data_IF_124330984329
#
_entry.id   IF_124330984329
#
_cell.length_a   1.000
_cell.length_b   1.000
_cell.length_c   1.000
_cell.angle_alpha   90.00
_cell.angle_beta   90.00
_cell.angle_gamma   90.00
#
_symmetry.space_group_name_H-M   'P 1'
#
loop_
_entity.id
_entity.type
_entity.pdbx_description
1 polymer ?
#
# COMPACT_ATOMS: atom_id res chain seq x y z
N UNK A 1 8.72 -32.28 37.33
CA UNK A 1 9.08 -31.03 38.45
C UNK A 1 8.45 -30.42 38.11
N UNK A 2 7.40 -29.47 37.32
CA UNK A 2 5.95 -29.42 38.50
C UNK A 2 6.60 -27.96 38.81
N UNK A 3 5.39 -26.77 38.37
CA UNK A 3 4.69 -25.66 38.80
C UNK A 3 5.61 -24.03 38.36
N UNK A 4 4.27 -23.26 37.97
CA UNK A 4 4.10 -22.77 38.08
C UNK A 4 2.92 -21.63 37.11
N UNK A 5 1.74 -22.58 36.51
CA UNK A 5 0.60 -21.11 35.95
C UNK A 5 0.52 -19.93 37.02
N UNK A 6 0.44 -18.61 36.52
CA UNK A 6 -0.88 -17.21 36.89
C UNK A 6 -0.52 -17.08 36.13
N UNK A 7 -2.12 -16.87 35.72
CA UNK A 7 -3.26 -15.71 35.44
C UNK A 7 -3.33 -14.68 35.84
N UNK A 8 -2.79 -13.19 35.33
CA UNK A 8 -3.34 -12.07 36.24
C UNK A 8 -4.70 -11.28 34.83
N UNK A 9 -5.96 -11.90 35.23
CA UNK A 9 -7.04 -10.96 34.34
C UNK A 9 -7.20 -9.97 35.31
N UNK A 10 -7.35 -8.58 34.36
CA UNK A 10 -7.24 -7.27 34.71
C UNK A 10 -8.74 -7.10 34.16
N UNK A 11 -9.99 -6.98 35.11
CA UNK A 11 -11.41 -6.23 34.76
C UNK A 11 -11.53 -4.75 34.35
N UNK A 12 -11.32 -3.80 33.32
CA UNK A 12 -11.22 -2.97 33.22
C UNK A 12 -12.92 -2.55 33.09
N UNK A 13 -13.51 -1.51 34.27
CA UNK A 13 -15.09 -1.37 34.45
C UNK A 13 -15.16 -0.05 33.57
N UNK A 14 -16.09 -0.02 32.94
CA UNK A 14 -17.07 0.92 32.43
C UNK A 14 -17.55 2.07 33.08
N UNK A 15 -17.38 3.14 33.73
CA UNK A 15 -18.22 3.75 33.93
C UNK A 15 -18.77 4.89 32.31
N UNK A 16 -20.58 4.84 32.62
CA UNK A 16 -20.53 5.52 31.95
C UNK A 16 -21.60 7.03 32.58
N UNK A 17 -20.77 8.04 31.82
CA UNK A 17 -21.29 9.05 32.05
C UNK A 17 -22.21 10.19 31.01
N UNK A 18 -23.59 10.20 31.30
CA UNK A 18 -24.23 10.84 30.06
C UNK A 18 -24.49 12.31 29.96
N UNK A 19 -23.77 13.15 29.34
CA UNK A 19 -23.50 14.28 29.17
C UNK A 19 -24.59 15.02 28.22
N UNK A 20 -25.57 15.41 28.77
CA UNK A 20 -27.11 16.57 28.21
C UNK A 20 -26.09 17.33 27.18
N UNK A 21 -26.15 17.69 25.85
CA UNK A 21 -26.07 19.05 25.66
C UNK A 21 -27.18 19.67 24.68
N UNK A 22 -27.38 20.50 25.36
CA UNK A 22 -28.87 21.44 24.72
C UNK A 22 -28.71 21.69 23.44
N UNK A 23 -29.74 21.98 22.64
CA UNK A 23 -29.71 22.13 20.98
C UNK A 23 -30.03 24.11 21.23
N UNK A 24 -28.66 24.71 20.92
CA UNK A 24 -28.87 26.03 20.73
C UNK A 24 -29.56 26.59 19.22
N UNK A 25 -30.36 26.75 19.21
CA UNK A 25 -30.74 27.30 17.48
C UNK A 25 -30.22 28.48 17.16
N UNK A 26 -29.95 28.50 16.21
CA UNK A 26 -28.58 29.94 15.30
C UNK A 26 -29.65 30.23 14.82
N UNK A 27 -30.26 31.58 14.75
CA UNK A 27 -30.99 32.21 13.60
C UNK A 27 -30.56 33.08 12.49
N UNK A 28 -30.40 32.69 11.47
CA UNK A 28 -29.89 32.96 10.39
C UNK A 28 -30.52 34.56 10.31
N UNK A 29 -29.78 35.43 10.07
CA UNK A 29 -29.82 36.93 9.70
C UNK A 29 -30.70 37.45 8.68
N UNK A 30 -31.33 38.51 7.94
CA UNK A 30 -32.13 38.30 6.80
C UNK A 30 -31.40 39.04 5.74
N UNK A 31 -31.66 38.94 4.08
CA UNK A 31 -30.80 38.90 3.35
C UNK A 31 -30.70 40.02 3.29
N UNK A 32 -30.36 41.36 3.22
CA UNK A 32 -29.93 42.43 2.22
C UNK A 32 -30.03 42.41 0.77
N UNK A 33 -31.01 43.16 0.76
CA UNK A 33 -31.36 43.22 -0.91
C UNK A 33 -30.19 44.13 -1.83
N UNK A 34 -29.46 43.70 -2.93
CA UNK A 34 -28.57 44.12 -3.47
C UNK A 34 -29.30 45.35 -4.67
N UNK A 35 -29.26 46.34 -5.06
CA UNK A 35 -29.73 47.27 -5.55
C UNK A 35 -29.19 46.76 -7.75
N UNK A 36 -29.62 46.52 -8.42
CA UNK A 36 -29.31 46.31 -10.10
C UNK A 36 -28.42 47.74 -10.36
N UNK A 37 -26.85 47.28 -10.75
CA UNK A 37 -26.15 48.05 -11.16
C UNK A 37 -26.41 47.45 -12.61
N UNK A 38 -26.02 49.14 -13.35
CA UNK A 38 -26.45 49.59 -15.39
C UNK A 38 -25.11 48.46 -15.29
N UNK A 39 -25.62 48.50 -17.01
CA UNK A 39 -24.27 47.85 -17.62
C UNK A 39 -23.57 48.62 -18.02
N UNK A 40 -21.96 49.03 -17.15
CA UNK A 40 -21.40 49.92 -17.92
C UNK A 40 -20.24 49.43 -17.89
N UNK A 41 -18.79 49.97 -19.22
CA UNK A 41 -18.20 49.50 -19.80
C UNK A 41 -16.79 49.00 -18.51
N UNK A 42 -16.61 47.56 -18.49
CA UNK A 42 -15.68 47.52 -18.07
C UNK A 42 -14.04 48.02 -18.37
N UNK A 43 -13.19 48.96 -17.42
CA UNK A 43 -11.67 48.56 -17.86
C UNK A 43 -10.89 47.71 -17.71
N UNK A 44 -10.23 47.24 -18.74
CA UNK A 44 -9.12 46.38 -18.50
C UNK A 44 -8.06 46.18 -18.02
N UNK A 45 -8.46 45.09 -17.29
CA UNK A 45 -8.05 44.74 -15.44
C UNK A 45 -6.30 44.49 -16.09
N UNK A 46 -5.77 45.29 -16.20
CA UNK A 46 -3.98 44.77 -16.06
C UNK A 46 -3.38 44.34 -15.13
N UNK A 47 -3.26 43.00 -15.10
CA UNK A 47 -2.84 41.95 -14.03
C UNK A 47 -1.51 42.36 -13.87
N UNK A 48 -1.37 42.61 -12.05
CA UNK A 48 -0.22 42.94 -11.75
C UNK A 48 1.07 41.67 -12.37
N UNK A 49 2.01 42.40 -12.61
CA UNK A 49 3.21 41.85 -12.53
C UNK A 49 3.61 40.50 -11.58
N UNK A 50 3.81 39.21 -11.88
CA UNK A 50 4.37 38.06 -10.76
C UNK A 50 5.51 38.84 -10.28
N UNK A 51 5.26 38.95 -8.86
CA UNK A 51 6.27 39.37 -7.70
C UNK A 51 7.33 38.57 -8.06
N UNK A 52 8.86 39.20 -7.75
CA UNK A 52 9.76 38.02 -8.04
C UNK A 52 9.61 37.16 -6.66
N UNK A 53 10.71 36.18 -7.32
CA UNK A 53 10.78 34.86 -6.61
C UNK A 53 11.22 35.22 -4.99
N UNK A 54 10.46 34.97 -4.04
CA UNK A 54 10.92 35.50 -2.30
C UNK A 54 12.50 34.97 -2.76
N UNK A 55 13.89 34.89 -2.12
CA UNK A 55 14.59 34.82 -1.87
C UNK A 55 14.38 33.46 -1.10
N UNK A 56 15.34 32.08 -1.27
CA UNK A 56 15.22 30.98 -0.38
C UNK A 56 15.01 31.29 0.85
N UNK A 57 13.84 30.95 1.45
CA UNK A 57 14.44 30.84 2.79
C UNK A 57 15.88 30.19 3.69
N UNK A 58 16.57 31.05 3.94
CA UNK A 58 17.50 30.66 4.70
C UNK A 58 16.59 29.86 6.13
N UNK A 59 16.80 28.06 5.89
CA UNK A 59 16.41 27.51 7.36
C UNK A 59 17.26 27.51 8.27
N UNK A 60 17.09 28.31 9.42
CA UNK A 60 17.87 28.65 10.43
C UNK A 60 18.02 27.50 11.43
N UNK A 61 18.77 26.64 11.13
CA UNK A 61 19.71 25.45 12.12
C UNK A 61 20.39 25.71 13.37
N UNK A 62 19.09 26.40 14.64
CA UNK A 62 19.69 26.77 15.37
C UNK A 62 20.47 25.93 16.56
N UNK A 63 21.26 26.13 17.50
CA UNK A 63 21.78 25.78 18.32
C UNK A 63 21.18 25.26 19.39
N UNK A 64 20.56 24.33 19.52
CA UNK A 64 19.44 23.50 20.74
C UNK A 64 20.36 23.06 22.01
N UNK A 65 21.55 22.82 21.83
CA UNK A 65 22.18 22.75 23.13
C UNK A 65 23.49 22.84 23.03
N UNK A 66 24.55 22.59 23.96
CA UNK A 66 26.32 22.72 23.86
C UNK A 66 26.36 21.28 24.94
N UNK A 67 27.83 20.93 24.29
CA UNK A 67 28.42 19.83 24.81
C UNK A 67 29.86 20.27 25.16
N UNK A 68 30.46 20.44 26.30
CA UNK A 68 32.07 20.93 26.28
C UNK A 68 32.21 21.37 25.38
N UNK A 69 31.36 22.79 25.25
CA UNK A 69 31.47 24.12 24.15
C UNK A 69 31.28 23.26 22.96
N UNK A 70 31.02 21.79 22.55
CA UNK A 70 30.24 21.47 21.05
C UNK A 70 28.89 21.89 21.18
N UNK A 71 28.58 22.48 19.81
CA UNK A 71 27.05 22.96 19.43
C UNK A 71 26.18 21.73 18.97
N UNK A 72 24.81 21.12 19.69
CA UNK A 72 23.99 20.19 18.70
C UNK A 72 23.29 21.27 18.33
N UNK A 73 22.65 20.91 16.72
CA UNK A 73 22.22 21.78 16.42
C UNK A 73 20.82 20.63 15.61
N UNK A 74 19.56 21.80 15.46
CA UNK A 74 18.16 21.17 15.49
C UNK A 74 17.96 20.07 14.01
N UNK A 75 19.02 20.58 13.12
CA UNK A 75 19.30 18.98 11.93
C UNK A 75 19.57 18.59 12.54
N UNK A 76 20.13 17.89 13.90
CA UNK A 76 20.81 16.82 14.37
C UNK A 76 19.37 15.68 14.92
N UNK A 77 18.92 16.65 15.91
CA UNK A 77 17.64 15.94 16.18
C UNK A 77 16.75 15.53 15.59
N UNK A 78 16.45 16.58 13.95
CA UNK A 78 15.83 15.84 12.98
C UNK A 78 15.82 14.76 12.36
N UNK A 79 17.18 14.34 12.11
CA UNK A 79 18.14 13.36 12.02
C UNK A 79 17.58 12.21 12.79
N UNK A 80 17.85 12.52 13.72
CA UNK A 80 17.44 11.50 14.71
C UNK A 80 16.11 11.09 15.10
N UNK A 81 14.97 11.72 14.92
CA UNK A 81 13.57 11.58 14.64
C UNK A 81 13.51 10.47 13.48
N UNK A 82 14.26 10.80 12.64
CA UNK A 82 13.84 9.64 11.69
C UNK A 82 14.69 8.34 11.93
N UNK A 83 15.03 7.98 12.60
CA UNK A 83 15.36 6.87 13.10
C UNK A 83 14.82 6.34 14.22
N UNK A 84 13.87 7.05 14.83
CA UNK A 84 12.88 6.55 16.11
C UNK A 84 11.85 5.80 15.35
N UNK A 85 11.37 4.96 15.94
CA UNK A 85 10.06 3.86 15.65
C UNK A 85 9.09 4.20 15.45
N UNK A 86 7.88 3.84 13.92
CA UNK A 86 7.48 4.28 13.32
C UNK A 86 6.37 5.25 14.24
N UNK A 87 5.67 4.78 15.21
CA UNK A 87 5.29 5.63 16.20
C UNK A 87 5.24 6.81 16.75
N UNK A 88 6.76 7.16 16.87
CA UNK A 88 7.39 8.59 17.08
C UNK A 88 8.05 9.13 16.19
N UNK A 89 8.29 8.63 14.54
CA UNK A 89 8.67 8.89 13.49
C UNK A 89 8.21 10.56 13.21
N UNK A 90 6.38 9.94 13.06
CA UNK A 90 5.40 10.96 12.87
C UNK A 90 4.35 12.07 13.63
N UNK A 91 5.37 11.82 14.79
CA UNK A 91 4.84 12.58 16.02
C UNK A 91 5.45 14.33 15.75
N UNK A 92 4.95 15.25 16.09
CA UNK A 92 5.39 16.81 15.97
C UNK A 92 6.72 17.05 16.50
N UNK A 93 7.86 17.47 16.01
CA UNK A 93 9.08 17.33 16.87
C UNK A 93 9.37 18.00 18.04
N UNK A 94 8.07 19.07 18.33
CA UNK A 94 8.03 19.53 19.75
C UNK A 94 7.32 18.58 21.19
N UNK A 95 6.98 17.54 20.52
CA UNK A 95 6.08 17.00 21.45
C UNK A 95 7.81 15.86 21.85
N UNK A 96 8.35 14.53 20.92
CA UNK A 96 9.77 14.33 20.90
C UNK A 96 11.05 15.04 22.24
N UNK A 97 10.64 16.25 21.38
CA UNK A 97 12.30 17.16 21.62
C UNK A 97 12.56 17.23 23.12
N UNK A 98 12.25 17.33 24.26
CA UNK A 98 13.18 17.23 25.28
C UNK A 98 13.83 15.68 24.99
N UNK A 99 13.34 14.64 25.42
CA UNK A 99 13.55 13.32 25.48
C UNK A 99 14.49 13.28 24.35
N UNK A 100 14.10 13.38 23.12
CA UNK A 100 15.39 12.91 21.93
C UNK A 100 16.37 13.76 22.35
N UNK A 101 16.57 15.43 22.77
CA UNK A 101 17.96 15.96 23.27
C UNK A 101 18.59 15.34 24.29
N UNK A 102 17.56 14.53 24.85
CA UNK A 102 18.43 13.96 26.05
C UNK A 102 19.60 12.90 25.36
N UNK A 103 18.82 12.27 25.21
CA UNK A 103 19.72 11.06 24.11
C UNK A 103 20.33 11.18 23.08
N UNK A 104 20.51 12.38 22.51
CA UNK A 104 21.37 12.68 21.42
C UNK A 104 22.57 13.60 22.55
N UNK A 105 22.16 14.02 23.52
CA UNK A 105 23.47 14.36 25.04
C UNK A 105 23.98 13.51 25.40
N UNK A 106 23.55 12.17 25.60
CA UNK A 106 23.76 10.83 26.50
C UNK A 106 24.89 9.88 25.40
N UNK A 107 24.38 10.13 24.17
CA UNK A 107 24.80 9.75 22.75
C UNK A 107 26.24 10.10 22.85
N UNK A 108 26.35 11.37 22.74
CA UNK A 108 28.05 12.13 22.21
C UNK A 108 28.13 12.12 23.45
N UNK A 109 28.36 12.37 24.60
CA UNK A 109 29.16 12.24 25.90
C UNK A 109 29.55 10.90 25.69
N UNK A 110 28.80 9.66 25.45
CA UNK A 110 29.75 8.54 25.44
C UNK A 110 30.14 8.36 24.23
N UNK A 111 30.03 8.83 22.61
CA UNK A 111 30.72 8.95 21.63
C UNK A 111 32.04 9.97 22.39
N UNK A 112 32.04 11.01 22.62
CA UNK A 112 33.70 11.95 23.13
C UNK A 112 34.35 11.20 24.36
N UNK A 113 33.60 10.30 25.06
CA UNK A 113 34.66 9.46 25.91
C UNK A 113 35.52 8.03 25.17
N UNK A 114 34.59 7.76 24.69
CA UNK A 114 34.87 6.88 23.55
C UNK A 114 36.41 6.92 22.72
N UNK A 115 36.23 8.18 22.01
CA UNK A 115 37.58 9.22 21.53
C UNK A 115 38.39 9.28 22.12
N UNK A 116 38.37 9.81 23.52
CA UNK A 116 39.72 9.85 24.13
C UNK A 116 40.48 8.78 25.29
N UNK A 117 39.25 7.74 24.93
CA UNK A 117 39.64 6.24 24.93
C UNK A 117 40.46 5.32 24.05
N UNK A 118 40.54 6.26 22.69
CA UNK A 118 41.04 6.00 21.75
C UNK A 118 40.57 5.00 20.92
N UNK A 119 39.02 4.20 20.98
CA UNK A 119 38.27 3.03 20.59
C UNK A 119 38.64 3.56 18.99
N UNK A 120 38.89 4.25 18.25
CA UNK A 120 39.26 4.48 16.90
C UNK A 120 40.16 3.86 16.46
N UNK A 121 41.61 3.62 17.40
CA UNK A 121 42.66 3.03 16.86
C UNK A 121 42.44 1.28 17.29
N UNK A 122 41.88 0.67 18.22
CA UNK A 122 41.13 -0.90 17.90
C UNK A 122 40.94 -1.25 16.47
N UNK A 123 41.94 -2.57 16.28
CA UNK A 123 41.67 -3.22 15.34
C UNK A 123 40.22 -3.89 14.74
N UNK A 124 39.34 -4.13 15.92
CA UNK A 124 38.19 -4.27 15.85
C UNK A 124 37.22 -3.43 15.19
N UNK A 125 37.38 -2.32 15.97
CA UNK A 125 36.96 -1.27 15.03
C UNK A 125 37.14 -0.43 13.82
N UNK A 126 38.17 -0.40 13.37
CA UNK A 126 38.85 -0.08 12.07
C UNK A 126 38.01 -1.16 11.09
N UNK A 127 38.40 -2.51 11.34
CA UNK A 127 37.58 -3.39 10.91
C UNK A 127 36.02 -3.32 10.62
N UNK A 128 35.60 -3.15 11.86
CA UNK A 128 33.94 -2.84 11.73
C UNK A 128 33.66 -1.66 10.87
N UNK A 129 34.28 -0.27 10.74
CA UNK A 129 34.29 1.06 9.98
C UNK A 129 34.57 0.35 8.40
N UNK A 130 35.45 -0.19 8.26
CA UNK A 130 35.38 -0.68 7.07
C UNK A 130 34.10 -1.56 6.18
N UNK A 131 33.69 -1.86 6.89
CA UNK A 131 32.29 -2.91 6.45
C UNK A 131 31.32 -1.96 6.54
N UNK A 132 31.04 -1.11 7.33
CA UNK A 132 30.04 0.20 7.37
C UNK A 132 30.01 0.70 5.96
N UNK A 133 31.47 1.37 6.28
CA UNK A 133 31.95 2.14 4.69
C UNK A 133 31.35 1.13 3.56
N UNK A 134 31.80 0.00 3.28
CA UNK A 134 31.57 -0.19 2.34
C UNK A 134 29.98 -0.73 2.10
N UNK A 135 29.46 -0.69 2.95
CA UNK A 135 27.77 -1.02 2.62
C UNK A 135 26.94 0.88 2.66
N UNK A 136 27.35 1.44 3.33
CA UNK A 136 27.24 3.27 3.01
C UNK A 136 27.27 3.23 1.49
N UNK A 137 28.68 3.10 1.24
CA UNK A 137 28.79 3.67 -0.08
C UNK A 137 28.02 2.33 -1.19
N UNK A 138 27.33 1.23 -0.91
CA UNK A 138 27.08 0.18 -1.93
C UNK A 138 25.40 0.65 -1.99
N UNK A 139 24.97 0.88 -0.81
CA UNK A 139 23.47 1.54 -0.87
C UNK A 139 23.31 2.78 -1.69
N UNK A 140 23.84 3.78 -1.74
CA UNK A 140 24.26 5.01 -1.91
C UNK A 140 24.44 4.82 -3.44
N UNK A 141 25.42 4.13 -3.71
CA UNK A 141 25.89 3.93 -5.49
C UNK A 141 24.83 3.29 -6.09
N UNK A 142 23.72 2.25 -5.34
CA UNK A 142 22.88 1.69 -5.81
C UNK A 142 21.26 2.46 -6.29
N UNK A 143 21.42 3.23 -4.68
CA UNK A 143 20.12 4.39 -4.90
C UNK A 143 20.17 5.28 -5.87
N UNK A 144 21.47 5.74 -6.12
CA UNK A 144 21.93 6.74 -7.29
C UNK A 144 21.58 6.47 -8.82
N UNK A 145 21.91 5.21 -8.97
CA UNK A 145 21.86 4.45 -10.24
C UNK A 145 20.43 4.05 -10.85
N UNK A 146 19.51 3.75 -9.64
CA UNK A 146 17.89 3.32 -9.31
C UNK A 146 17.63 4.51 -10.01
N UNK A 147 18.06 5.52 -8.97
CA UNK A 147 17.26 7.06 -10.01
C UNK A 147 17.37 7.67 -11.19
N UNK A 148 18.22 7.07 -11.72
CA UNK A 148 19.12 7.49 -12.88
C UNK A 148 17.89 7.08 -14.07
N UNK A 149 17.79 5.94 -13.88
CA UNK A 149 16.99 4.77 -14.24
C UNK A 149 15.52 4.96 -14.18
N UNK A 150 14.81 5.02 -12.75
CA UNK A 150 13.57 4.74 -12.83
C UNK A 150 12.96 6.51 -12.21
N UNK A 151 13.00 6.76 -13.38
CA UNK A 151 12.10 8.24 -14.11
C UNK A 151 10.41 7.74 -14.62
N UNK A 152 10.31 9.33 -13.99
CA UNK A 152 8.14 9.37 -14.15
C UNK A 152 8.08 8.65 -15.65
N UNK A 153 9.04 9.20 -17.02
CA UNK A 153 8.56 8.67 -17.89
C UNK A 153 8.94 7.19 -18.22
N UNK A 154 10.13 6.47 -17.75
CA UNK A 154 10.36 4.97 -17.52
C UNK A 154 9.21 4.55 -16.79
N UNK A 155 8.82 5.07 -16.09
CA UNK A 155 7.24 3.93 -15.05
C UNK A 155 6.28 4.69 -16.07
N UNK A 156 5.96 5.34 -16.87
CA UNK A 156 4.83 5.99 -17.47
C UNK A 156 5.06 4.59 -18.97
N UNK A 157 6.05 4.88 -19.63
CA UNK A 157 6.40 3.63 -20.66
C UNK A 157 6.13 2.41 -20.76
N UNK A 158 6.97 1.87 -19.32
CA UNK A 158 6.36 0.58 -18.49
C UNK A 158 5.10 0.59 -18.10
N UNK A 159 4.42 1.18 -18.06
CA UNK A 159 2.82 0.80 -17.56
C UNK A 159 2.11 1.08 -19.10
N UNK A 160 2.70 1.95 -19.77
CA UNK A 160 2.07 1.30 -21.69
C UNK A 160 2.41 -0.12 -21.53
N UNK A 161 3.56 -0.51 -21.86
CA UNK A 161 4.07 -1.74 -21.91
C UNK A 161 2.96 -3.11 -21.32
N UNK A 162 2.66 -2.68 -20.26
CA UNK A 162 2.34 -3.16 -19.45
C UNK A 162 0.30 -3.66 -20.19
N UNK A 163 -0.06 -2.50 -19.84
CA UNK A 163 -1.08 -2.28 -21.14
C UNK A 163 -1.16 -3.13 -21.98
N UNK A 164 -0.20 -2.77 -22.99
CA UNK A 164 -0.06 -3.97 -24.24
C UNK A 164 -0.42 -5.32 -23.98
N UNK A 165 0.51 -5.41 -23.14
CA UNK A 165 0.90 -7.14 -23.00
C UNK A 165 -0.43 -7.91 -21.79
N UNK A 166 -1.13 -7.00 -21.25
CA UNK A 166 -2.35 -7.66 -20.44
C UNK A 166 -3.56 -8.08 -21.33
N UNK A 167 -3.91 -8.90 -21.20
CA UNK A 167 -5.45 -10.12 -21.36
C UNK A 167 -6.13 -8.75 -20.88
N UNK A 168 -7.07 -8.83 -22.05
CA UNK A 168 -8.19 -8.35 -22.21
C UNK A 168 -9.38 -9.22 -21.52
N UNK A 169 -9.31 -8.66 -19.94
CA UNK A 169 -10.49 -8.75 -18.83
C UNK A 169 -11.62 -8.60 -19.54
N UNK A 170 -12.67 -9.43 -18.75
CA UNK A 170 -14.01 -8.91 -19.05
C UNK A 170 -14.92 -8.53 -18.09
N UNK A 171 -15.90 -7.86 -17.57
CA UNK A 171 -16.36 -6.95 -16.82
C UNK A 171 -17.82 -7.57 -16.94
N UNK A 172 -18.71 -8.24 -16.05
CA UNK A 172 -20.41 -8.71 -16.22
C UNK A 172 -20.67 -7.15 -15.48
N UNK A 173 -22.06 -6.66 -15.08
CA UNK A 173 -23.39 -6.10 -14.85
C UNK A 173 -24.29 -7.21 -14.44
N UNK A 174 -24.81 -8.10 -13.46
CA UNK A 174 -25.24 -8.72 -12.99
C UNK A 174 -26.26 -8.47 -11.33
N UNK A 175 -27.55 -9.41 -11.69
CA UNK A 175 -28.57 -9.16 -10.76
C UNK A 175 -28.68 -11.22 -10.08
N UNK A 176 -28.88 -11.01 -9.19
CA UNK A 176 -29.28 -12.65 -8.61
C UNK A 176 -30.55 -12.47 -7.20
N UNK A 177 -30.72 -13.30 -7.56
CA UNK A 177 -31.49 -14.26 -6.17
C UNK A 177 -30.89 -15.18 -5.59
N UNK A 178 -30.47 -15.11 -4.02
CA UNK A 178 -30.20 -16.02 -3.54
C UNK A 178 -31.10 -16.45 -2.51
N UNK A 179 -31.33 -17.82 -2.67
CA UNK A 179 -32.33 -18.31 -1.81
C UNK A 179 -31.89 -20.13 -1.41
N UNK A 180 -32.22 -20.08 0.09
CA UNK A 180 -31.82 -21.72 0.57
C UNK A 180 -31.70 -22.82 -0.02
N UNK A 181 -32.76 -23.21 -1.11
CA UNK A 181 -33.47 -24.91 -1.37
C UNK A 181 -33.33 -24.38 -3.02
N UNK A 182 -32.87 -25.58 -3.26
CA UNK A 182 -33.36 -25.81 -4.74
C UNK A 182 -34.30 -25.27 -5.55
N UNK A 183 -35.63 -25.78 -4.95
CA UNK A 183 -37.02 -25.68 -5.09
C UNK A 183 -37.55 -24.33 -5.58
N UNK A 184 -37.22 -23.43 -4.52
CA UNK A 184 -37.42 -21.92 -4.46
C UNK A 184 -37.51 -21.57 -5.90
N UNK A 185 -35.79 -21.76 -5.98
CA UNK A 185 -34.76 -21.29 -6.78
C UNK A 185 -35.00 -21.31 -8.39
N UNK A 186 -36.07 -22.87 -8.53
CA UNK A 186 -36.52 -23.64 -9.40
C UNK A 186 -37.69 -22.33 -10.06
N UNK A 187 -38.91 -22.61 -8.76
CA UNK A 187 -39.61 -21.63 -8.59
C UNK A 187 -39.83 -20.16 -9.20
N UNK A 188 -38.74 -19.73 -8.64
CA UNK A 188 -38.54 -18.14 -9.05
C UNK A 188 -37.48 -18.05 -10.74
N UNK A 189 -37.21 -18.98 -11.15
CA UNK A 189 -36.56 -18.99 -12.54
C UNK A 189 -38.08 -19.08 -13.45
N UNK A 190 -38.96 -20.24 -12.93
CA UNK A 190 -40.09 -20.39 -13.16
C UNK A 190 -40.92 -19.28 -13.48
N UNK A 191 -40.70 -17.99 -12.65
CA UNK A 191 -41.79 -16.91 -12.54
C UNK A 191 -41.14 -15.74 -13.39
N UNK A 192 -40.01 -15.38 -13.52
CA UNK A 192 -39.23 -14.74 -14.23
C UNK A 192 -39.36 -14.97 -15.68
N UNK A 193 -39.26 -16.27 -15.91
CA UNK A 193 -39.47 -16.78 -17.90
C UNK A 193 -41.06 -16.01 -17.86
N UNK A 194 -42.34 -16.00 -16.73
CA UNK A 194 -43.03 -15.80 -17.12
C UNK A 194 -43.41 -14.06 -16.65
N UNK A 195 -42.44 -13.52 -17.03
CA UNK A 195 -42.23 -11.85 -16.63
C UNK A 195 -42.51 -11.21 -15.70
N UNK A 196 -42.01 -12.30 -14.36
CA UNK A 196 -42.04 -11.66 -13.17
C UNK A 196 -41.06 -10.63 -12.98
N UNK A 197 -40.72 -9.53 -12.49
CA UNK A 197 -39.75 -8.43 -12.00
C UNK A 197 -38.98 -8.97 -11.32
N UNK A 198 -37.75 -9.14 -11.20
CA UNK A 198 -36.82 -9.52 -10.83
C UNK A 198 -36.36 -8.55 -9.67
N UNK A 199 -35.90 -7.46 -9.89
CA UNK A 199 -35.88 -6.83 -8.54
C UNK A 199 -37.23 -6.50 -7.71
N UNK A 200 -38.30 -6.83 -7.79
CA UNK A 200 -39.22 -7.24 -6.69
C UNK A 200 -39.11 -8.61 -5.91
N UNK A 201 -38.74 -9.96 -6.45
CA UNK A 201 -38.62 -10.96 -5.98
C UNK A 201 -37.53 -11.25 -5.63
N UNK A 202 -36.18 -10.85 -5.72
CA UNK A 202 -34.88 -9.86 -5.07
C UNK A 202 -35.37 -9.59 -3.79
N UNK A 203 -36.06 -8.09 -3.89
CA UNK A 203 -36.07 -8.11 -2.51
C UNK A 203 -36.87 -9.00 -1.59
N UNK A 204 -37.88 -9.44 -1.78
CA UNK A 204 -39.00 -10.22 -1.69
C UNK A 204 -38.63 -11.88 -0.91
N UNK A 205 -37.70 -12.16 -1.53
CA UNK A 205 -37.07 -14.15 -1.39
C UNK A 205 -35.62 -13.51 -1.13
N UNK A 206 -34.63 -13.03 -1.89
CA UNK A 206 -33.19 -12.84 -1.63
C UNK A 206 -32.85 -13.36 0.01
N UNK A 207 -32.09 -14.39 -0.01
CA UNK A 207 -31.45 -14.22 1.88
C UNK A 207 -30.10 -13.86 1.94
N UNK A 208 -29.65 -12.96 0.67
CA UNK A 208 -28.60 -11.92 0.30
C UNK A 208 -29.51 -10.49 0.41
N UNK A 209 -29.39 -10.18 1.59
CA UNK A 209 -29.80 -8.83 1.82
C UNK A 209 -29.69 -7.45 1.50
N UNK A 210 -28.22 -7.83 1.47
CA UNK A 210 -27.22 -6.10 0.60
C UNK A 210 -27.57 -6.21 -0.74
N UNK A 211 -27.17 -7.41 -1.57
CA UNK A 211 -27.88 -6.80 -2.84
C UNK A 211 -29.17 -6.89 -2.93
N UNK A 212 -29.87 -7.90 -2.36
CA UNK A 212 -31.84 -7.89 -2.14
C UNK A 212 -32.13 -6.53 -2.12
N UNK A 213 -32.03 -5.82 -1.31
CA UNK A 213 -32.53 -4.30 -1.07
C UNK A 213 -32.44 -3.63 -2.73
N UNK A 214 -31.50 -3.84 -3.56
CA UNK A 214 -30.74 -3.01 -4.37
C UNK A 214 -31.67 -4.08 -5.43
N UNK A 215 -32.89 -4.67 -5.76
CA UNK A 215 -32.95 -5.78 -6.50
C UNK A 215 -32.37 -6.77 -7.40
N UNK A 216 -31.46 -6.80 -6.42
CA UNK A 216 -30.36 -8.15 -6.44
C UNK A 216 -28.91 -7.72 -7.07
N UNK A 217 -29.01 -6.30 -7.34
CA UNK A 217 -27.66 -5.70 -8.28
C UNK A 217 -26.14 -5.70 -7.61
N UNK A 218 -25.51 -7.02 -7.99
CA UNK A 218 -24.18 -7.09 -7.78
C UNK A 218 -23.43 -5.68 -8.33
N UNK A 219 -24.17 -4.63 -9.52
CA UNK A 219 -22.75 -4.23 -10.00
C UNK A 219 -21.75 -4.51 -11.06
N UNK A 220 -20.49 -4.05 -11.42
CA UNK A 220 -19.70 -4.55 -11.97
C UNK A 220 -18.60 -5.91 -11.91
N UNK A 221 -18.39 -6.86 -11.70
CA UNK A 221 -17.57 -7.41 -11.58
C UNK A 221 -16.74 -8.33 -12.36
N UNK A 222 -15.44 -8.57 -11.95
CA UNK A 222 -14.89 -9.84 -12.83
C UNK A 222 -14.84 -11.14 -12.22
N UNK A 223 -14.22 -12.05 -13.18
CA UNK A 223 -14.70 -13.55 -12.98
C UNK A 223 -13.99 -13.79 -11.87
N UNK A 224 -12.61 -12.89 -11.27
CA UNK A 224 -11.87 -13.11 -10.06
C UNK A 224 -12.89 -13.02 -8.96
N UNK A 225 -13.35 -11.78 -8.81
CA UNK A 225 -14.09 -11.86 -7.97
C UNK A 225 -14.91 -12.54 -7.19
N UNK A 226 -15.50 -13.35 -7.79
CA UNK A 226 -16.46 -14.34 -7.46
C UNK A 226 -16.34 -15.51 -7.01
N UNK A 227 -17.08 -16.18 -6.25
CA UNK A 227 -16.97 -17.48 -5.79
C UNK A 227 -16.56 -18.45 -7.96
N UNK A 228 -15.93 -19.49 -7.75
CA UNK A 228 -15.81 -20.19 -9.47
C UNK A 228 -17.64 -20.74 -9.82
N UNK A 229 -18.18 -21.39 -9.18
CA UNK A 229 -19.53 -21.68 -9.72
C UNK A 229 -20.42 -20.60 -10.17
N UNK A 230 -20.30 -19.42 -9.33
CA UNK A 230 -20.88 -18.08 -9.74
C UNK A 230 -20.83 -17.94 -10.97
N UNK A 231 -19.26 -17.29 -11.11
CA UNK A 231 -18.61 -16.83 -12.28
C UNK A 231 -18.49 -17.67 -13.35
N UNK A 232 -18.22 -18.74 -13.43
CA UNK A 232 -18.69 -19.57 -14.28
C UNK A 232 -20.29 -19.59 -15.20
N UNK A 233 -20.97 -19.68 -14.13
CA UNK A 233 -22.28 -19.77 -14.87
C UNK A 233 -22.68 -18.08 -14.95
N UNK A 234 -22.17 -16.87 -14.44
CA UNK A 234 -22.64 -15.35 -14.71
C UNK A 234 -21.73 -15.34 -16.13
N UNK A 235 -20.27 -15.67 -16.59
CA UNK A 235 -19.63 -15.43 -17.50
C UNK A 235 -20.24 -16.49 -18.92
N UNK A 236 -20.51 -17.40 -18.39
CA UNK A 236 -21.29 -17.88 -19.30
C UNK A 236 -22.42 -17.48 -20.15
N UNK A 237 -23.46 -16.39 -19.18
CA UNK A 237 -24.71 -15.86 -19.97
C UNK A 237 -24.03 -14.76 -20.54
N UNK A 238 -25.08 -14.67 -21.96
CA UNK A 238 -25.29 -13.58 -22.72
C UNK A 238 -26.00 -12.27 -21.98
N UNK A 239 -25.85 -11.07 -22.28
CA UNK A 239 -26.72 -9.90 -22.38
C UNK A 239 -27.90 -10.09 -22.33
N UNK A 240 -29.05 -9.74 -20.99
CA UNK A 240 -30.27 -9.96 -20.85
C UNK A 240 -30.38 -11.47 -20.69
N UNK A 241 -29.68 -12.03 -20.77
CA UNK A 241 -29.80 -13.95 -20.24
C UNK A 241 -29.88 -13.96 -19.00
N UNK A 242 -30.99 -14.97 -18.66
CA UNK A 242 -31.30 -15.83 -17.06
C UNK A 242 -30.64 -17.21 -17.29
N UNK A 243 -30.73 -17.50 -15.84
CA UNK A 243 -29.82 -18.94 -15.56
C UNK A 243 -30.77 -19.63 -16.09
N UNK A 244 -30.64 -20.80 -16.55
CA UNK A 244 -31.96 -21.99 -17.03
C UNK A 244 -32.24 -22.69 -15.99
N UNK A 245 -30.83 -23.08 -14.87
CA UNK A 245 -30.89 -23.73 -13.72
C UNK A 245 -30.48 -23.01 -12.81
N UNK A 246 -31.36 -23.46 -11.31
CA UNK A 246 -30.20 -22.77 -9.91
C UNK A 246 -29.16 -23.10 -9.94
N UNK A 247 -27.73 -21.51 -9.88
CA UNK A 247 -26.44 -22.57 -9.40
C UNK A 247 -26.20 -22.44 -7.84
N UNK A 248 -25.44 -23.54 -8.13
CA UNK A 248 -25.18 -24.38 -6.32
C UNK A 248 -24.11 -23.52 -5.95
N UNK A 249 -23.90 -22.75 -4.45
CA UNK A 249 -22.63 -22.51 -4.27
C UNK A 249 -22.47 -22.53 -2.47
N UNK A 250 -21.42 -22.19 -1.70
CA UNK A 250 -21.75 -22.56 -0.15
C UNK A 250 -22.58 -21.74 0.25
N UNK A 251 -22.90 -21.02 -0.25
CA UNK A 251 -24.32 -20.24 0.22
C UNK A 251 -25.47 -20.46 -0.21
N UNK A 252 -26.17 -21.19 -0.66
CA UNK A 252 -27.75 -21.15 -1.59
C UNK A 252 -26.84 -21.94 -2.76
N UNK A 253 -28.03 -21.49 -3.04
CA UNK A 253 -28.48 -21.62 -4.98
C UNK A 253 -29.01 -19.90 -5.47
N UNK A 254 -28.41 -19.71 -6.44
CA UNK A 254 -28.65 -18.36 -7.01
C UNK A 254 -29.16 -18.87 -8.54
N UNK A 255 -30.43 -17.55 -8.84
CA UNK A 255 -30.63 -17.40 -9.95
C UNK A 255 -29.71 -16.12 -10.33
N UNK A 256 -29.27 -15.72 -11.41
CA UNK A 256 -28.73 -15.07 -11.66
C UNK A 256 -29.11 -14.55 -13.67
N UNK A 257 -29.23 -13.10 -13.28
CA UNK A 257 -29.23 -12.43 -15.17
C UNK A 257 -27.92 -11.70 -15.06
N UNK A 258 -27.73 -11.45 -16.72
CA UNK A 258 -26.94 -10.32 -16.88
C UNK A 258 -27.29 -8.91 -17.33
N UNK A 259 -26.75 -7.96 -17.07
CA UNK A 259 -27.73 -6.76 -17.38
C UNK A 259 -26.71 -6.35 -18.60
N UNK A 260 -25.65 -6.02 -18.33
CA UNK A 260 -24.53 -5.99 -19.39
C UNK A 260 -23.35 -6.43 -19.07
N UNK A 261 -22.46 -6.14 -20.43
CA UNK A 261 -21.00 -6.79 -20.58
C UNK A 261 -20.37 -6.03 -21.05
N UNK A 262 -18.80 -5.59 -20.69
CA UNK A 262 -17.72 -4.51 -21.05
C UNK A 262 -16.11 -5.36 -20.84
N UNK A 263 -15.63 -4.60 -21.84
CA UNK A 263 -14.30 -4.82 -21.01
C UNK A 263 -13.69 -4.31 -20.05
N UNK A 264 -13.40 -4.98 -18.91
CA UNK A 264 -12.63 -4.16 -18.20
C UNK A 264 -11.68 -2.71 -18.54
N UNK A 265 -11.77 -1.54 -17.49
CA UNK A 265 -11.46 -1.03 -17.82
C UNK A 265 -9.52 -1.30 -17.15
N UNK A 266 -8.42 -0.97 -17.83
CA UNK A 266 -7.29 -0.95 -17.65
C UNK A 266 -7.03 -0.37 -15.90
N UNK A 267 -6.14 -1.24 -15.00
CA UNK A 267 -5.90 -0.50 -13.85
C UNK A 267 -4.93 1.38 -13.97
N UNK A 268 -5.25 1.48 -12.91
CA UNK A 268 -4.97 3.01 -13.06
C UNK A 268 -3.71 3.03 -13.05
N UNK A 269 -2.76 3.80 -13.47
CA UNK A 269 -1.59 3.98 -13.27
C UNK A 269 -1.00 4.12 -11.65
N UNK A 270 -1.75 5.06 -10.72
CA UNK A 270 -1.38 5.39 -9.70
C UNK A 270 -1.37 3.34 -8.91
N UNK A 271 -2.47 2.86 -9.38
CA UNK A 271 -2.32 1.33 -8.59
C UNK A 271 -1.30 0.43 -8.71
N UNK A 272 -0.78 0.47 -9.91
CA UNK A 272 0.16 -0.05 -10.39
C UNK A 272 2.04 0.57 -10.39
N UNK A 273 1.86 2.09 -9.72
CA UNK A 273 3.08 2.88 -9.93
C UNK A 273 4.26 2.06 -9.00
N UNK A 274 3.95 1.76 -7.59
CA UNK A 274 4.82 1.24 -6.75
C UNK A 274 5.41 -0.18 -7.25
N UNK A 275 4.72 -1.12 -7.90
CA UNK A 275 5.22 -2.41 -8.58
C UNK A 275 5.97 -2.13 -9.82
N UNK A 276 5.76 -1.19 -10.13
CA UNK A 276 6.49 -0.69 -11.53
C UNK A 276 7.72 -0.33 -11.36
N UNK A 277 7.62 0.51 -9.70
CA UNK A 277 8.81 1.05 -9.20
C UNK A 277 9.69 0.09 -9.05
N UNK A 278 9.29 -0.88 -8.38
CA UNK A 278 10.16 -2.24 -8.15
C UNK A 278 10.74 -3.04 -8.60
N UNK A 279 9.91 -3.46 -10.13
CA UNK A 279 10.32 -4.24 -10.80
C UNK A 279 11.30 -3.51 -11.52
N UNK A 280 11.49 -1.80 -12.03
CA UNK A 280 12.75 -1.22 -12.75
C UNK A 280 13.87 -1.06 -12.23
N UNK A 281 13.86 -0.84 -10.43
CA UNK A 281 14.89 -0.65 -9.85
C UNK A 281 15.43 -2.28 -9.57
N UNK A 282 14.59 -3.69 -10.11
CA UNK A 282 15.47 -4.76 -10.03
C UNK A 282 16.14 -4.87 -11.28
N UNK A 283 15.47 -4.92 -12.11
CA UNK A 283 16.11 -5.00 -13.20
C UNK A 283 16.97 -4.18 -13.40
N UNK A 284 17.13 -2.75 -13.16
CA UNK A 284 18.44 -1.75 -13.26
C UNK A 284 19.17 -2.18 -12.12
N UNK A 285 19.01 -2.90 -10.59
CA UNK A 285 20.12 -3.53 -9.84
C UNK A 285 20.64 -4.87 -10.67
N UNK A 286 20.52 -5.52 -11.30
CA UNK A 286 20.22 -7.27 -12.41
C UNK A 286 21.16 -6.84 -13.17
N UNK A 287 20.75 -5.55 -14.01
CA UNK A 287 21.69 -5.34 -14.95
C UNK A 287 23.05 -4.51 -15.21
N UNK A 288 23.40 -4.02 -14.00
CA UNK A 288 24.00 -3.07 -12.92
C UNK A 288 25.08 -4.44 -12.88
N UNK A 289 24.57 -5.29 -12.06
CA UNK A 289 25.23 -5.97 -11.46
C UNK A 289 25.68 -7.05 -12.51
N UNK A 290 24.97 -7.38 -13.31
CA UNK A 290 25.97 -8.43 -14.57
C UNK A 290 27.30 -7.53 -15.45
N UNK A 291 26.86 -5.80 -15.61
CA UNK A 291 27.92 -5.40 -16.25
C UNK A 291 29.07 -5.37 -15.32
N UNK A 292 29.08 -5.19 -14.12
CA UNK A 292 30.32 -5.08 -13.40
C UNK A 292 31.12 -6.54 -13.62
N UNK A 293 30.21 -7.29 -13.14
CA UNK A 293 30.50 -8.53 -13.21
C UNK A 293 31.21 -9.24 -14.39
N UNK A 294 30.81 -8.60 -15.44
CA UNK A 294 31.16 -8.61 -16.69
C UNK A 294 32.87 -8.22 -17.19
N UNK A 295 32.47 -6.76 -16.68
CA UNK A 295 34.38 -5.98 -16.45
C UNK A 295 35.67 -6.63 -16.00
N UNK A 296 34.94 -7.28 -14.13
CA UNK A 296 35.69 -8.03 -13.13
C UNK A 296 36.53 -9.24 -13.35
N UNK A 297 37.19 -9.78 -12.98
CA UNK A 297 38.24 -10.65 -12.71
C UNK A 297 37.85 -10.89 -11.46
N UNK A 298 37.16 -12.46 -11.65
CA UNK A 298 36.67 -12.79 -10.38
C UNK A 298 36.97 -14.45 -10.10
N UNK A 299 37.43 -14.91 -9.19
CA UNK A 299 38.26 -15.77 -8.86
C UNK A 299 37.38 -16.14 -7.49
N UNK A 300 36.99 -17.27 -7.27
CA UNK A 300 36.23 -18.05 -6.55
C UNK A 300 36.76 -18.91 -5.90
N UNK A 301 37.05 -19.00 -4.73
CA UNK A 301 37.47 -20.20 -3.72
C UNK A 301 36.96 -21.04 -2.94
N UNK A 302 37.05 -22.26 -2.70
CA UNK A 302 36.21 -23.06 -1.32
C UNK A 302 36.69 -22.66 -0.60
N UNK A 303 35.31 -22.32 0.83
CA UNK A 303 35.66 -22.37 2.01
C UNK A 303 37.30 -22.79 2.61
N UNK A 304 38.12 -23.80 2.26
CA UNK A 304 39.31 -24.08 2.95
C UNK A 304 40.32 -23.06 1.68
N UNK A 305 39.79 -22.56 1.01
CA UNK A 305 40.95 -21.75 0.19
C UNK A 305 41.31 -22.31 -1.21
N UNK A 306 41.18 -23.70 -1.61
CA UNK A 306 41.09 -24.32 -2.64
C UNK A 306 40.16 -24.17 -4.02
N UNK A 307 41.19 -24.53 -5.18
CA UNK A 307 39.97 -24.05 -6.38
C UNK A 307 38.73 -24.84 -6.10
N UNK A 308 37.31 -24.15 -7.01
CA UNK A 308 36.75 -25.27 -6.97
C UNK A 308 36.58 -26.17 -8.03
N UNK A 309 36.05 -27.28 -8.12
CA UNK A 309 36.47 -28.68 -9.09
C UNK A 309 35.38 -28.22 -10.20
N UNK A 310 36.14 -27.89 -11.37
CA UNK A 310 35.69 -27.32 -12.78
C UNK A 310 34.31 -28.19 -13.13
N UNK A 311 33.73 -29.14 -12.20
CA UNK A 311 32.71 -29.80 -12.59
C UNK A 311 31.18 -29.24 -12.06
N UNK A 312 31.75 -28.60 -11.13
CA UNK A 312 30.62 -27.72 -10.02
C UNK A 312 30.30 -26.70 -10.16
N UNK A 313 31.24 -25.56 -11.50
CA UNK A 313 30.46 -24.89 -11.83
C UNK A 313 29.23 -24.57 -12.99
N UNK A 314 28.95 -25.75 -13.52
CA UNK A 314 27.97 -25.31 -13.92
C UNK A 314 26.27 -26.04 -13.50
N UNK A 315 26.20 -25.55 -12.28
CA UNK A 315 24.95 -25.82 -12.20
C UNK A 315 24.13 -24.33 -11.68
N UNK A 316 22.98 -24.06 -12.40
CA UNK A 316 22.60 -22.68 -12.17
C UNK A 316 22.41 -22.54 -10.55
N UNK A 317 22.67 -21.47 -9.69
CA UNK A 317 22.51 -21.24 -8.36
C UNK A 317 20.82 -21.06 -8.76
N UNK A 318 19.92 -21.87 -8.63
CA UNK A 318 18.85 -21.75 -8.36
C UNK A 318 18.68 -20.70 -7.01
N UNK A 319 17.59 -19.20 -7.29
CA UNK A 319 17.33 -18.58 -6.27
C UNK A 319 16.63 -19.00 -4.80
N UNK A 320 16.94 -18.33 -3.93
CA UNK A 320 16.43 -19.12 -2.80
C UNK A 320 14.95 -19.23 -2.83
N UNK A 321 14.03 -20.21 -3.12
CA UNK A 321 12.83 -20.71 -3.44
C UNK A 321 11.84 -19.54 -2.40
N UNK A 322 11.28 -19.12 -3.36
CA UNK A 322 9.55 -18.83 -2.56
C UNK A 322 8.93 -20.17 -1.89
N UNK A 323 9.02 -19.75 -0.64
CA UNK A 323 8.20 -21.06 0.16
C UNK A 323 6.82 -21.14 -0.42
N UNK A 324 6.87 -22.93 -1.02
CA UNK A 324 5.62 -23.50 -1.05
C UNK A 324 4.51 -23.24 -0.17
N UNK A 325 3.16 -23.07 0.03
CA UNK A 325 2.69 -22.44 1.13
C UNK A 325 2.45 -24.60 1.32
N UNK A 326 2.45 -24.53 2.58
CA UNK A 326 2.06 -26.32 3.00
C UNK A 326 0.85 -26.45 2.93
N UNK A 327 0.00 -27.59 2.06
CA UNK A 327 -0.67 -27.96 2.47
C UNK A 327 -1.52 -28.53 3.59
N UNK A 328 -2.65 -28.23 4.16
CA UNK A 328 -3.71 -28.55 4.94
C UNK A 328 -3.38 -30.08 5.57
N UNK A 329 -2.93 -30.71 6.58
CA UNK A 329 -3.01 -31.93 7.03
C UNK A 329 -4.11 -32.34 6.91
N UNK A 330 -4.86 -33.62 6.45
CA UNK A 330 -6.13 -33.77 7.01
C UNK A 330 -5.80 -35.01 8.08
N UNK A 331 -5.95 -34.72 8.95
CA UNK A 331 -6.11 -35.38 10.54
C UNK A 331 -7.14 -36.37 10.28
N UNK A 332 -7.36 -37.56 10.53
CA UNK A 332 -7.86 -38.67 10.36
C UNK A 332 -8.90 -38.22 12.26
#
# INVERSE_FOLDING_TARGET
MSRCLRLLRVVVLCCAAAASFGSAMAQTPPASETPALKPGTMPKAVLPAPAPPSPPAVFKDPVVATINGQPIRLSELEVAQQALPPQYRNMPLQAVFPALLDRIVDSKLVVQDGRKGKVGDDPAFKKRMVFVEEQVIQDFWLQREIAKKVTPEKLQQRYEERLKSMPAEEEVHARHILVASEDEAKAIIADLKKGGAFDKIAKEKSTDKASGAEGGDLGWFKKSDMVKEFAEAAFALKKGELTEAPIKTQFGYHVITIEDRRKAPPPAFEEMQDQLREELARETVTALLAHLRASAKIEKFNIDGSKPDSAATKAPVSAPGAAKPAAPSTGK
#
